data_IF_227173055476
#
_entry.id   IF_227173055476
#
_cell.length_a   1.000
_cell.length_b   1.000
_cell.length_c   1.000
_cell.angle_alpha   90.00
_cell.angle_beta   90.00
_cell.angle_gamma   90.00
#
_symmetry.space_group_name_H-M   'P 1'
#
loop_
_entity.id
_entity.type
_entity.pdbx_description
1 polymer ?
#
# COMPACT_ATOMS: atom_id res chain seq x y z
N UNK A 1 9.55 9.20 8.83
CA UNK A 1 10.81 8.66 8.16
C UNK A 1 10.34 7.80 7.67
N UNK A 2 10.36 8.17 5.82
CA UNK A 2 10.27 7.14 4.52
C UNK A 2 10.75 6.04 4.66
N UNK A 3 12.09 6.18 5.15
CA UNK A 3 13.38 4.94 4.99
C UNK A 3 12.70 3.47 5.77
N UNK A 4 12.40 3.78 7.00
CA UNK A 4 12.08 2.74 7.93
C UNK A 4 10.03 2.01 7.32
N UNK A 5 10.11 2.65 6.26
CA UNK A 5 8.47 2.00 5.85
C UNK A 5 8.84 0.93 5.21
N UNK A 6 9.91 1.05 3.92
CA UNK A 6 10.53 0.36 2.98
C UNK A 6 11.54 -0.37 3.78
N UNK A 7 12.07 -0.44 4.66
CA UNK A 7 13.13 -1.74 5.18
C UNK A 7 12.10 -2.53 6.14
N UNK A 8 11.17 -2.25 6.44
CA UNK A 8 10.21 -2.75 7.15
C UNK A 8 9.09 -3.79 6.18
N UNK A 9 8.74 -3.13 4.86
CA UNK A 9 7.83 -3.81 3.80
C UNK A 9 8.73 -4.47 3.33
N UNK A 10 10.24 -4.97 3.16
CA UNK A 10 11.29 -5.43 2.69
C UNK A 10 11.04 -6.79 3.80
N UNK A 11 11.16 -6.42 4.92
CA UNK A 11 11.22 -7.56 6.51
C UNK A 11 9.76 -8.26 6.18
N UNK A 12 8.51 -7.29 5.67
CA UNK A 12 7.75 -8.25 5.43
C UNK A 12 7.51 -9.17 4.00
N UNK A 13 8.15 -8.90 2.85
CA UNK A 13 8.08 -9.68 1.74
C UNK A 13 9.48 -11.27 1.87
N UNK A 14 10.35 -10.96 2.81
CA UNK A 14 11.86 -11.94 3.18
C UNK A 14 10.71 -12.81 3.98
N UNK A 15 10.19 -12.67 5.19
CA UNK A 15 8.96 -13.40 5.98
C UNK A 15 7.62 -14.19 5.47
N UNK A 16 7.38 -13.72 3.89
CA UNK A 16 6.45 -14.29 3.09
C UNK A 16 5.04 -14.48 3.41
N UNK A 17 5.03 -13.18 4.63
CA UNK A 17 3.53 -13.33 5.29
C UNK A 17 2.41 -12.45 4.69
N UNK A 18 2.89 -11.91 3.37
CA UNK A 18 1.97 -11.38 2.61
C UNK A 18 1.35 -12.22 1.43
N UNK A 19 0.39 -12.90 1.43
CA UNK A 19 -0.24 -14.04 0.94
C UNK A 19 -0.07 -13.42 -0.99
N UNK A 20 -0.43 -12.43 -1.09
CA UNK A 20 -0.98 -11.62 -2.56
C UNK A 20 0.72 -11.52 -2.85
N UNK A 21 1.96 -11.25 -2.18
CA UNK A 21 3.15 -11.35 -2.43
C UNK A 21 4.10 -12.54 -2.41
N UNK A 22 3.81 -13.68 -1.61
CA UNK A 22 4.63 -14.97 -1.22
C UNK A 22 5.77 -15.30 -2.12
N UNK A 23 4.57 -15.24 -3.25
CA UNK A 23 5.73 -15.77 -4.93
C UNK A 23 6.95 -15.06 -5.26
N UNK A 24 7.39 -13.51 -4.71
CA UNK A 24 8.03 -12.83 -5.60
C UNK A 24 9.04 -12.40 -4.52
N UNK A 25 10.68 -12.12 -4.79
CA UNK A 25 11.01 -11.61 -3.85
C UNK A 25 11.85 -10.27 -4.54
N UNK A 26 12.51 -9.55 -3.63
CA UNK A 26 12.77 -8.13 -3.56
C UNK A 26 13.92 -8.16 -5.37
N UNK A 27 13.52 -7.95 -6.49
CA UNK A 27 14.98 -7.14 -7.12
C UNK A 27 15.60 -6.40 -7.00
N UNK A 28 14.27 -5.08 -7.29
CA UNK A 28 14.96 -3.55 -6.99
C UNK A 28 14.60 -2.99 -5.98
N UNK A 29 15.14 -1.67 -5.27
CA UNK A 29 13.94 -0.85 -4.54
C UNK A 29 14.39 0.51 -5.36
N UNK A 30 13.61 1.33 -5.05
CA UNK A 30 13.47 2.91 -4.94
C UNK A 30 13.61 2.77 -6.78
N UNK A 31 12.54 2.38 -8.01
CA UNK A 31 12.79 1.97 -9.25
C UNK A 31 12.07 3.07 -9.82
N UNK A 32 12.40 3.59 -10.66
CA UNK A 32 11.74 4.85 -11.63
C UNK A 32 10.50 3.37 -12.61
N UNK A 33 9.70 3.99 -12.26
CA UNK A 33 8.84 3.56 -13.81
C UNK A 33 7.83 4.31 -14.41
N UNK A 34 7.40 4.94 -15.23
CA UNK A 34 6.77 6.16 -16.13
C UNK A 34 7.67 7.28 -15.24
N UNK A 35 6.83 8.47 -14.92
CA UNK A 35 7.58 9.43 -14.37
C UNK A 35 7.31 9.35 -12.84
N UNK A 36 7.37 8.61 -11.84
CA UNK A 36 7.56 8.13 -10.62
C UNK A 36 8.86 7.33 -10.20
N UNK A 37 8.92 7.55 -8.85
CA UNK A 37 9.90 6.36 -8.10
C UNK A 37 8.87 5.27 -7.33
N UNK A 38 8.81 4.44 -7.88
CA UNK A 38 8.27 3.06 -6.75
C UNK A 38 8.91 2.42 -5.84
N UNK A 39 8.36 2.12 -4.77
CA UNK A 39 9.59 1.60 -3.43
C UNK A 39 10.10 0.30 -4.29
N UNK A 40 9.10 -0.30 -4.70
CA UNK A 40 10.00 -2.07 -4.80
C UNK A 40 9.35 -2.11 -6.47
N UNK A 41 10.11 -3.55 -7.15
CA UNK A 41 9.88 -4.05 -7.88
C UNK A 41 10.17 -5.56 -7.61
N UNK A 42 9.28 -6.37 -7.40
CA UNK A 42 9.50 -7.89 -6.85
C UNK A 42 9.73 -8.53 -8.35
N UNK A 43 10.15 -10.03 -7.95
CA UNK A 43 10.35 -11.03 -8.88
C UNK A 43 10.01 -12.01 -8.82
N UNK A 44 10.16 -13.20 -9.45
CA UNK A 44 9.50 -14.51 -9.68
C UNK A 44 9.69 -14.92 -10.79
N UNK A 45 9.93 -14.86 -11.89
CA UNK A 45 9.68 -15.11 -13.64
C UNK A 45 8.80 -14.20 -13.58
N UNK A 46 7.47 -13.53 -13.38
CA UNK A 46 6.82 -12.80 -13.37
C UNK A 46 7.30 -11.27 -12.38
N UNK A 47 6.99 -10.03 -12.69
CA UNK A 47 7.78 -8.71 -12.36
C UNK A 47 6.51 -8.19 -11.61
N UNK A 48 6.29 -7.56 -10.40
CA UNK A 48 5.48 -7.15 -9.43
C UNK A 48 5.96 -5.33 -9.10
N UNK A 49 5.60 -4.65 -9.50
CA UNK A 49 5.67 -3.26 -8.77
C UNK A 49 5.05 -3.39 -7.50
N UNK A 50 5.72 -2.12 -6.27
CA UNK A 50 4.68 -2.23 -5.03
C UNK A 50 5.76 -0.95 -4.66
N UNK A 51 4.12 -0.15 -4.61
CA UNK A 51 4.17 0.80 -3.51
C UNK A 51 3.81 0.52 -2.01
N UNK A 52 4.63 1.49 -1.23
CA UNK A 52 4.32 1.16 0.23
C UNK A 52 4.18 2.80 0.93
N UNK A 53 2.84 2.71 1.20
CA UNK A 53 2.40 4.29 2.43
C UNK A 53 2.48 3.64 3.72
N UNK A 54 2.59 4.69 4.70
CA UNK A 54 2.53 4.79 6.10
C UNK A 54 0.96 5.38 6.26
N UNK A 55 0.20 4.72 7.19
CA UNK A 55 -1.10 4.89 7.54
C UNK A 55 -0.95 5.43 9.10
N UNK A 56 -1.19 6.62 9.42
CA UNK A 56 -1.51 7.12 11.16
C UNK A 56 -2.44 7.46 11.33
N UNK A 57 -3.39 8.25 10.01
CA UNK A 57 -4.72 8.28 10.42
C UNK A 57 -5.70 7.51 11.45
N UNK A 58 -6.29 7.26 11.82
CA UNK A 58 -7.27 6.28 12.37
C UNK A 58 -8.54 7.51 13.17
N UNK A 59 -9.93 6.72 12.95
CA UNK A 59 -11.13 7.05 13.34
C UNK A 59 -12.08 6.09 13.59
N UNK A 60 -12.63 6.22 14.72
CA UNK A 60 -13.28 4.82 15.17
C UNK A 60 -13.15 3.14 14.97
N UNK A 61 -11.79 2.75 15.16
CA UNK A 61 -11.39 1.84 14.66
C UNK A 61 -10.99 1.75 13.21
N UNK A 62 -10.63 2.63 12.49
CA UNK A 62 -10.73 2.70 10.85
C UNK A 62 -9.62 3.62 10.69
N UNK A 63 -8.34 2.51 10.25
CA UNK A 63 -7.73 3.32 9.35
C UNK A 63 -7.66 4.02 8.22
N UNK A 64 -7.25 5.16 7.56
CA UNK A 64 -7.92 5.95 6.79
C UNK A 64 -6.46 6.47 5.78
N UNK A 65 -6.52 6.64 4.84
CA UNK A 65 -5.36 7.37 4.25
C UNK A 65 -6.44 8.25 2.60
N UNK A 66 -5.16 9.43 2.28
CA UNK A 66 -4.78 9.89 3.14
C UNK A 66 -5.28 10.82 4.54
N UNK A 67 -4.66 11.46 4.87
CA UNK A 67 -4.88 12.61 6.12
C UNK A 67 -4.89 14.03 5.66
N UNK A 68 -4.55 14.58 4.43
CA UNK A 68 -4.17 15.27 4.10
C UNK A 68 -4.54 15.42 2.44
N UNK A 69 -4.94 15.88 1.28
CA UNK A 69 -4.91 15.87 -0.16
C UNK A 69 -3.76 14.94 -0.65
N UNK A 70 -3.91 14.49 -1.58
CA UNK A 70 -2.11 13.75 -1.88
C UNK A 70 -2.04 13.37 -3.07
N UNK A 71 -1.58 14.51 -4.21
CA UNK A 71 -1.11 14.39 -5.47
C UNK A 71 -0.47 13.52 -5.81
N UNK A 72 0.76 13.25 -5.43
CA UNK A 72 1.50 12.06 -5.22
C UNK A 72 1.51 10.75 -4.96
N UNK A 73 0.68 10.67 -4.10
CA UNK A 73 0.32 9.49 -4.03
C UNK A 73 -1.04 9.30 -4.78
N UNK A 74 -1.76 9.89 -5.47
CA UNK A 74 -2.57 9.45 -6.34
C UNK A 74 -1.82 9.16 -7.66
N UNK A 75 -0.63 10.09 -8.02
CA UNK A 75 0.57 9.86 -9.31
C UNK A 75 0.85 8.63 -8.99
N UNK A 76 1.40 7.87 -7.87
CA UNK A 76 1.50 6.62 -7.91
C UNK A 76 0.80 5.63 -8.23
N UNK A 77 -0.64 5.61 -7.31
CA UNK A 77 -1.37 4.61 -7.78
C UNK A 77 -1.34 4.63 -9.66
N UNK A 78 -1.90 5.81 -10.33
CA UNK A 78 -1.78 5.66 -11.73
C UNK A 78 -0.98 5.27 -12.10
N UNK A 79 0.64 5.26 -11.61
CA UNK A 79 1.49 4.42 -12.38
C UNK A 79 1.51 2.78 -11.87
N UNK A 80 1.38 2.19 -11.02
CA UNK A 80 0.65 1.14 -10.52
C UNK A 80 -0.31 0.64 -11.80
N UNK A 81 -1.43 1.34 -12.27
CA UNK A 81 -2.30 1.49 -12.92
C UNK A 81 -2.19 1.06 -14.44
N UNK A 82 -0.84 2.03 -14.90
CA UNK A 82 -0.68 1.93 -16.22
C UNK A 82 0.26 0.28 -15.76
N UNK A 83 1.35 0.24 -15.04
CA UNK A 83 2.28 -0.99 -14.98
C UNK A 83 1.19 -2.35 -15.19
N UNK A 84 -0.24 -2.52 -14.50
CA UNK A 84 -1.17 -3.42 -14.89
C UNK A 84 -1.56 -3.33 -16.65
N UNK A 85 -1.64 -2.17 -16.78
CA UNK A 85 -1.94 -2.04 -18.86
C UNK A 85 -0.67 -2.31 -19.58
N UNK A 86 0.59 -3.02 -18.89
CA UNK A 86 1.51 -3.08 -19.29
C UNK A 86 1.82 -4.31 -19.42
N UNK A 87 0.74 -5.21 -18.24
CA UNK A 87 1.07 -6.32 -18.13
C UNK A 87 1.83 -7.09 -16.77
N UNK A 88 2.57 -5.68 -16.07
CA UNK A 88 3.22 -6.39 -14.49
C UNK A 88 2.11 -6.14 -13.98
N UNK A 89 2.48 -7.45 -12.62
CA UNK A 89 1.82 -7.02 -11.20
C UNK A 89 1.96 -6.03 -10.73
N UNK A 90 0.94 -5.57 -9.97
CA UNK A 90 0.95 -4.62 -9.05
C UNK A 90 0.25 -4.36 -7.52
N UNK A 91 1.32 -3.85 -6.43
CA UNK A 91 0.86 -3.73 -5.41
C UNK A 91 0.70 -2.49 -4.76
N UNK A 92 -0.39 -1.98 -3.99
CA UNK A 92 -0.11 -1.15 -2.75
C UNK A 92 0.21 -1.38 -1.30
N UNK A 93 1.15 -1.01 -0.54
CA UNK A 93 1.29 -1.60 0.90
C UNK A 93 0.63 -0.76 1.92
N UNK A 94 -0.58 -0.16 2.73
CA UNK A 94 -0.36 0.39 3.79
C UNK A 94 0.03 -0.51 5.12
N UNK A 95 1.45 0.61 5.85
CA UNK A 95 1.22 0.36 6.77
C UNK A 95 0.78 1.06 7.89
N UNK A 96 0.00 0.60 8.80
CA UNK A 96 -0.84 1.45 9.64
C UNK A 96 -0.47 0.82 11.10
N UNK A 97 -0.10 2.07 11.71
CA UNK A 97 0.57 2.25 12.52
C UNK A 97 -0.07 2.76 14.17
N UNK A 98 -1.56 3.03 13.74
CA UNK A 98 -2.21 2.78 14.36
C UNK A 98 -3.16 1.37 15.18
N UNK A 99 -4.02 1.80 16.55
CA UNK A 99 -4.74 0.29 16.62
C UNK A 99 -6.15 0.97 15.72
N UNK A 100 -6.12 -0.39 14.69
CA UNK A 100 -7.64 -0.31 13.91
C UNK A 100 -7.17 -1.53 13.33
N UNK A 101 -8.98 -1.88 13.12
CA UNK A 101 -9.63 -3.11 12.62
C UNK A 101 -10.08 -3.27 11.21
N UNK A 102 -9.92 -1.91 10.84
CA UNK A 102 -10.12 -2.07 9.01
C UNK A 102 -9.20 -1.01 8.55
N UNK A 103 -8.86 -0.89 7.32
CA UNK A 103 -8.47 0.20 6.31
C UNK A 103 -9.32 0.80 5.43
N UNK A 104 -9.28 1.57 5.23
CA UNK A 104 -10.63 2.42 3.96
C UNK A 104 -9.34 3.46 3.46
N UNK A 105 -9.55 4.30 2.16
CA UNK A 105 -9.30 5.38 1.49
C UNK A 105 -10.12 6.25 2.03
N UNK A 106 -9.79 7.59 2.64
CA UNK A 106 -9.82 8.66 3.19
C UNK A 106 -11.55 9.22 2.11
N UNK A 107 -11.86 8.64 1.48
CA UNK A 107 -13.06 9.55 0.35
C UNK A 107 -13.37 10.99 0.33
N UNK A 108 -13.57 11.62 1.81
CA UNK A 108 -13.93 12.94 2.38
C UNK A 108 -12.58 13.53 2.01
N UNK A 109 -11.30 12.95 2.27
CA UNK A 109 -10.27 13.98 1.82
C UNK A 109 -9.86 14.15 0.85
N UNK A 110 -9.94 13.14 -0.06
CA UNK A 110 -9.13 13.11 -1.01
C UNK A 110 -9.70 12.00 -2.28
N UNK A 111 -10.76 12.29 -2.67
CA UNK A 111 -11.66 11.62 -3.36
C UNK A 111 -11.21 10.78 -4.45
N UNK A 112 -10.28 11.69 -5.04
CA UNK A 112 -9.16 11.37 -6.85
C UNK A 112 -8.37 10.65 -6.28
N UNK A 113 -7.81 10.49 -5.01
CA UNK A 113 -6.98 9.36 -4.41
C UNK A 113 -7.67 8.11 -4.24
N UNK A 114 -8.94 8.46 -4.27
CA UNK A 114 -9.95 7.12 -3.28
C UNK A 114 -10.32 6.58 -4.64
N UNK A 115 -11.11 7.32 -5.86
CA UNK A 115 -10.93 6.57 -7.03
C UNK A 115 -10.25 5.86 -7.58
N UNK A 116 -8.89 6.40 -7.93
CA UNK A 116 -7.85 5.80 -8.25
C UNK A 116 -7.22 4.66 -7.64
N UNK A 117 -7.33 4.70 -6.32
CA UNK A 117 -7.27 3.13 -5.70
C UNK A 117 -8.03 2.26 -5.88
N UNK A 118 -9.30 2.77 -6.32
CA UNK A 118 -10.76 1.68 -6.56
C UNK A 118 -10.58 0.73 -7.90
N UNK A 119 -10.35 2.20 -8.94
CA UNK A 119 -10.04 1.63 -10.09
C UNK A 119 -8.80 0.81 -10.04
N UNK A 120 -7.83 1.30 -9.83
CA UNK A 120 -6.48 0.07 -9.50
C UNK A 120 -7.11 -1.25 -8.77
N UNK A 121 -7.73 -1.53 -7.64
CA UNK A 121 -8.35 -2.66 -7.31
C UNK A 121 -9.64 -3.46 -8.39
N UNK A 122 -10.28 -2.69 -9.13
CA UNK A 122 -11.20 -3.48 -10.44
C UNK A 122 -10.27 -3.80 -11.02
N UNK A 123 -8.95 -3.30 -11.51
CA UNK A 123 -8.23 -3.68 -12.98
C UNK A 123 -7.04 -5.00 -12.01
N UNK A 124 -7.26 -5.78 -10.89
CA UNK A 124 -6.81 -6.70 -9.86
C UNK A 124 -5.49 -5.92 -9.30
N UNK A 125 -5.38 -4.83 -9.53
CA UNK A 125 -4.45 -4.44 -8.24
C UNK A 125 -4.47 -4.78 -6.73
N UNK A 126 -3.68 -5.26 -6.19
CA UNK A 126 -3.51 -5.92 -5.16
C UNK A 126 -3.00 -4.60 -3.81
N UNK A 127 -4.12 -4.91 -2.88
CA UNK A 127 -4.50 -3.62 -2.01
C UNK A 127 -4.23 -4.30 -0.71
N UNK A 128 -2.51 -3.87 0.34
CA UNK A 128 -2.50 -4.79 1.50
C UNK A 128 -2.60 -4.26 2.83
N UNK A 129 -3.50 -3.65 3.65
CA UNK A 129 -3.44 -3.44 4.35
C UNK A 129 -2.49 -4.26 5.72
N UNK A 130 -1.77 -3.81 6.60
CA UNK A 130 -0.83 -4.29 7.48
C UNK A 130 -0.57 -3.48 8.84
N UNK A 131 -1.25 -3.80 9.95
CA UNK A 131 -1.15 -3.41 11.19
C UNK A 131 -0.01 -3.68 11.85
N UNK A 132 0.38 -2.30 12.20
CA UNK A 132 1.59 -2.67 12.91
C UNK A 132 1.57 -2.40 14.09
N UNK A 133 2.02 -2.78 15.16
CA UNK A 133 2.37 -2.46 16.93
C UNK A 133 3.74 -1.57 17.05
N UNK A 134 3.40 -0.53 17.92
CA UNK A 134 4.75 -0.12 18.45
C UNK A 134 4.69 0.02 20.01
N UNK A 135 5.81 -0.09 20.33
CA UNK A 135 5.97 0.16 21.96
C UNK A 135 6.31 0.83 22.69
N UNK A 136 7.13 2.46 21.49
CA UNK A 136 8.03 3.08 22.15
C UNK A 136 9.41 2.79 21.72
N UNK A 137 9.86 0.70 21.08
CA UNK A 137 10.95 0.72 20.86
C UNK A 137 11.28 0.07 19.64
N UNK A 138 10.03 -0.51 19.65
CA UNK A 138 10.23 -2.41 18.77
C UNK A 138 8.71 -2.03 18.17
N UNK A 139 8.88 -2.38 16.22
CA UNK A 139 7.85 -1.91 15.72
C UNK A 139 7.61 -3.75 15.26
N UNK A 140 6.36 -4.41 15.47
CA UNK A 140 6.23 -5.43 14.95
C UNK A 140 4.62 -5.84 14.12
N UNK A 141 5.09 -6.78 13.21
CA UNK A 141 3.70 -7.14 12.16
C UNK A 141 2.83 -7.71 12.94
N UNK A 142 1.51 -7.23 13.41
CA UNK A 142 0.46 -7.88 14.40
C UNK A 142 -0.41 -8.66 13.36
N UNK A 143 -0.87 -8.17 12.18
CA UNK A 143 -1.61 -9.07 11.35
C UNK A 143 -2.06 -8.42 9.97
N UNK A 144 -2.92 -8.88 9.02
CA UNK A 144 -3.62 -7.98 7.84
C UNK A 144 -4.61 -7.34 8.69
N UNK A 145 -5.46 -5.85 8.47
CA UNK A 145 -6.69 -5.81 8.37
C UNK A 145 -7.13 -5.64 7.20
N UNK A 146 -8.77 -5.83 7.02
CA UNK A 146 -9.68 -6.01 6.24
C UNK A 146 -9.29 -4.32 5.40
N UNK A 147 -9.52 -4.60 4.17
CA UNK A 147 -9.45 -3.09 3.10
C UNK A 147 -10.95 -3.28 2.68
N UNK A 148 -11.70 -1.69 3.34
CA UNK A 148 -12.65 -1.58 2.64
C UNK A 148 -12.63 -0.28 1.40
N UNK A 149 -13.53 -0.78 0.57
CA UNK A 149 -13.62 -0.13 -0.72
C UNK A 149 -14.69 0.94 -1.18
N UNK A 150 -15.31 0.55 -0.29
CA UNK A 150 -17.14 1.72 -0.09
C UNK A 150 -16.69 3.08 0.70
N UNK A 151 -17.14 4.23 0.63
CA UNK A 151 -17.17 5.32 0.87
C UNK A 151 -18.19 4.79 2.12
N UNK A 152 -17.55 5.34 3.43
CA UNK A 152 -18.36 5.09 4.58
C UNK A 152 -19.72 6.33 4.22
N UNK A 153 -21.11 5.56 4.20
CA UNK A 153 -22.54 6.17 4.18
C UNK A 153 -22.12 7.26 5.02
N UNK A 154 -22.79 8.27 3.80
CA UNK A 154 -23.17 9.62 4.89
C UNK A 154 -23.59 9.87 6.30
#
# INVERSE_FOLDING_TARGET
HSGYHSSFAETLFGRRVLKELRGYSVEKKEVIFGDSRLDFLLGNGNKCFVEVKGCTLERNGIALFPDAPTVRGRKHVMELLKAQEEGYDAAILFLVMRRATSFSPHWHMDSAFSHALHTFSQKRGKIIACHLMFDGTHVWYKGRIPVIMQPSGR
#
